data_IF_596107778891
#
_entry.id   IF_596107778891
#
_cell.length_a   1.000
_cell.length_b   1.000
_cell.length_c   1.000
_cell.angle_alpha   90.00
_cell.angle_beta   90.00
_cell.angle_gamma   90.00
#
_symmetry.space_group_name_H-M   'P 1'
#
loop_
_entity.id
_entity.type
_entity.pdbx_description
1 polymer ?
#
# COMPACT_ATOMS: atom_id res chain seq x y z
N UNK A 1 -3.19 -32.90 21.28
CA UNK A 1 -3.20 -32.28 19.63
C UNK A 1 -4.74 -31.37 20.05
N UNK A 2 -4.64 -30.58 19.26
CA UNK A 2 -5.87 -30.33 18.00
C UNK A 2 -4.90 -29.79 17.01
N UNK A 3 -5.53 -30.23 15.57
CA UNK A 3 -5.11 -29.82 14.24
C UNK A 3 -5.67 -28.69 14.15
N UNK A 4 -5.49 -27.25 13.60
CA UNK A 4 -6.12 -26.47 12.88
C UNK A 4 -6.37 -26.89 11.56
N UNK A 5 -7.36 -27.12 11.18
CA UNK A 5 -7.95 -27.42 9.72
C UNK A 5 -8.47 -26.43 8.83
N UNK A 6 -7.64 -25.57 8.18
CA UNK A 6 -8.22 -24.75 6.99
C UNK A 6 -9.27 -24.53 6.72
N UNK A 7 -10.78 -24.77 7.01
CA UNK A 7 -11.66 -24.51 5.85
C UNK A 7 -11.34 -23.32 4.67
N UNK A 8 -12.05 -24.18 3.14
CA UNK A 8 -11.87 -23.08 2.32
C UNK A 8 -12.71 -22.41 2.17
N UNK A 9 -13.14 -20.86 2.21
CA UNK A 9 -13.84 -19.87 1.79
C UNK A 9 -14.24 -20.29 0.15
N UNK A 10 -15.91 -20.89 0.22
CA UNK A 10 -16.67 -20.85 -0.56
C UNK A 10 -16.94 -19.59 -1.60
N UNK A 11 -16.25 -19.42 -2.62
CA UNK A 11 -16.85 -18.11 -3.52
C UNK A 11 -17.78 -18.57 -4.60
N UNK A 12 -19.17 -17.77 -4.13
CA UNK A 12 -19.77 -18.59 -5.30
C UNK A 12 -19.81 -17.22 -6.62
N UNK A 13 -19.03 -18.01 -7.03
CA UNK A 13 -19.34 -17.21 -8.88
C UNK A 13 -20.96 -17.08 -9.59
N UNK A 14 -21.29 -16.03 -9.60
CA UNK A 14 -22.38 -15.89 -10.15
C UNK A 14 -21.97 -15.84 -11.65
N UNK A 15 -22.69 -16.54 -12.84
CA UNK A 15 -22.62 -16.83 -13.93
C UNK A 15 -23.93 -15.23 -14.43
N UNK A 16 -23.22 -14.36 -14.97
CA UNK A 16 -24.14 -13.51 -15.86
C UNK A 16 -23.87 -13.83 -17.35
N UNK A 17 -25.02 -14.34 -17.62
CA UNK A 17 -25.30 -14.70 -19.26
C UNK A 17 -25.91 -13.13 -20.16
N UNK A 18 -25.26 -13.04 -20.85
CA UNK A 18 -25.66 -12.42 -21.67
C UNK A 18 -25.04 -12.25 -23.06
N UNK A 19 -25.98 -12.11 -24.11
CA UNK A 19 -25.93 -12.55 -25.15
C UNK A 19 -24.73 -11.47 -26.41
N UNK A 20 -24.58 -11.91 -27.74
CA UNK A 20 -23.18 -11.72 -28.42
C UNK A 20 -23.76 -9.85 -29.08
N UNK A 21 -22.94 -9.47 -29.16
CA UNK A 21 -22.82 -8.23 -30.28
C UNK A 21 -21.01 -7.48 -30.39
N UNK A 22 -21.11 -7.67 -31.47
CA UNK A 22 -19.31 -7.16 -31.82
C UNK A 22 -18.09 -7.71 -31.30
N UNK A 23 -17.17 -8.28 -31.85
CA UNK A 23 -15.89 -8.60 -31.70
C UNK A 23 -14.96 -7.31 -31.80
N UNK A 24 -15.42 -5.98 -31.11
CA UNK A 24 -14.60 -5.26 -31.04
C UNK A 24 -13.11 -6.15 -30.07
N UNK A 25 -12.05 -6.40 -30.68
CA UNK A 25 -10.79 -7.13 -29.89
C UNK A 25 -9.93 -6.02 -29.59
N UNK A 26 -10.76 -6.17 -28.19
CA UNK A 26 -10.17 -4.88 -27.07
C UNK A 26 -8.80 -5.10 -27.14
N UNK A 27 -7.64 -4.68 -27.34
CA UNK A 27 -6.54 -5.22 -27.74
C UNK A 27 -5.96 -5.45 -25.78
N UNK A 28 -5.74 -6.71 -25.94
CA UNK A 28 -5.15 -7.33 -24.52
C UNK A 28 -3.81 -6.40 -24.26
N UNK A 29 -4.08 -5.38 -23.19
CA UNK A 29 -3.16 -4.43 -23.21
C UNK A 29 -2.24 -5.28 -22.27
N UNK A 30 -1.19 -5.75 -22.46
CA UNK A 30 0.17 -6.22 -22.23
C UNK A 30 0.94 -5.19 -21.26
N UNK A 31 0.11 -4.60 -20.32
CA UNK A 31 0.41 -3.80 -19.17
C UNK A 31 1.90 -4.23 -18.11
N UNK A 32 2.54 -5.02 -18.93
CA UNK A 32 3.93 -4.85 -17.97
C UNK A 32 4.19 -3.76 -17.52
N UNK A 33 4.29 -4.04 -16.37
CA UNK A 33 4.61 -3.03 -15.20
C UNK A 33 5.71 -2.06 -15.70
N UNK A 34 5.43 -0.71 -15.71
CA UNK A 34 6.68 0.21 -15.86
C UNK A 34 7.97 0.24 -15.07
N UNK A 35 8.91 -0.36 -14.95
CA UNK A 35 9.98 -0.08 -13.98
C UNK A 35 10.07 1.23 -13.79
N UNK A 36 10.50 1.54 -12.24
CA UNK A 36 10.51 3.00 -11.51
C UNK A 36 11.98 3.25 -12.25
N UNK A 37 11.48 4.67 -12.32
CA UNK A 37 12.52 5.86 -12.83
C UNK A 37 12.97 6.29 -11.19
N UNK A 38 14.54 6.57 -11.53
CA UNK A 38 15.38 7.60 -10.01
C UNK A 38 14.10 8.85 -10.03
N UNK A 39 13.58 9.47 -11.26
CA UNK A 39 12.93 10.92 -11.04
C UNK A 39 11.70 10.51 -10.10
N UNK A 40 11.06 9.22 -10.35
CA UNK A 40 9.95 8.91 -9.97
C UNK A 40 9.75 8.53 -8.59
N UNK A 41 11.36 7.63 -8.41
CA UNK A 41 11.41 7.61 -6.76
C UNK A 41 11.68 8.96 -6.00
N UNK A 42 12.10 9.62 -6.82
CA UNK A 42 12.93 10.93 -5.96
C UNK A 42 10.57 11.46 -5.77
N UNK A 43 10.30 11.63 -6.61
CA UNK A 43 9.21 12.17 -6.60
C UNK A 43 7.88 11.39 -5.20
N UNK A 44 8.10 10.29 -5.56
CA UNK A 44 7.92 9.61 -4.55
C UNK A 44 7.66 9.45 -2.88
N UNK A 45 9.19 9.61 -3.07
CA UNK A 45 10.08 9.48 -1.44
C UNK A 45 9.44 10.85 -0.92
N UNK A 46 9.95 12.02 -1.72
CA UNK A 46 8.84 13.42 -1.31
C UNK A 46 7.01 13.61 -1.00
N UNK A 47 6.80 12.97 -1.51
CA UNK A 47 5.18 12.55 -1.51
C UNK A 47 5.03 11.86 -0.20
N UNK A 48 5.87 11.20 0.34
CA UNK A 48 5.57 10.14 1.23
C UNK A 48 5.70 11.12 2.67
N UNK A 49 7.00 11.47 2.54
CA UNK A 49 7.47 12.82 3.42
C UNK A 49 6.56 13.84 3.56
N UNK A 50 5.98 14.13 2.94
CA UNK A 50 5.11 15.10 3.30
C UNK A 50 4.01 14.76 4.02
N UNK A 51 3.48 13.74 3.61
CA UNK A 51 2.46 12.83 4.16
C UNK A 51 2.78 12.59 5.72
N UNK A 52 3.77 12.12 5.96
CA UNK A 52 4.24 11.43 7.27
C UNK A 52 4.31 12.61 8.13
N UNK A 53 5.17 13.40 7.39
CA UNK A 53 5.54 14.78 8.33
C UNK A 53 4.41 15.20 8.62
N UNK A 54 3.50 15.41 8.08
CA UNK A 54 2.19 16.19 8.72
C UNK A 54 1.07 15.66 9.47
N UNK A 55 0.84 14.12 9.31
CA UNK A 55 -0.15 13.62 9.85
C UNK A 55 0.39 12.28 11.15
N UNK A 56 1.48 11.73 10.62
CA UNK A 56 2.16 11.11 11.34
C UNK A 56 1.81 10.84 12.91
N UNK A 57 2.02 11.79 13.58
CA UNK A 57 1.69 12.29 15.04
C UNK A 57 0.02 11.66 15.65
N UNK A 58 -0.37 12.53 14.44
CA UNK A 58 -1.88 12.08 14.53
C UNK A 58 -2.66 10.84 14.60
N UNK A 59 -2.05 9.76 13.94
CA UNK A 59 -2.18 8.12 13.90
C UNK A 59 -1.38 7.74 15.04
N UNK A 60 -0.51 8.22 15.57
CA UNK A 60 0.71 6.91 16.62
C UNK A 60 0.40 7.84 18.10
N UNK A 61 -0.86 9.02 18.22
CA UNK A 61 -0.84 9.13 19.08
C UNK A 61 -1.82 8.25 20.36
N UNK A 62 -2.18 7.64 19.84
CA UNK A 62 -3.75 6.90 20.31
C UNK A 62 -3.06 4.96 20.31
N UNK A 63 -2.05 4.80 20.13
CA UNK A 63 -1.54 3.67 19.46
C UNK A 63 -0.67 3.71 21.06
N UNK A 64 -0.79 2.20 22.00
CA UNK A 64 -0.40 2.49 23.44
C UNK A 64 1.08 2.35 23.33
N UNK A 65 1.66 1.56 22.55
CA UNK A 65 3.22 1.58 22.29
C UNK A 65 3.95 2.53 22.38
N UNK A 66 3.62 3.51 20.98
CA UNK A 66 3.84 4.80 20.10
C UNK A 66 3.37 5.97 21.03
N UNK A 67 2.17 5.90 21.84
CA UNK A 67 1.97 7.25 22.56
C UNK A 67 3.37 7.77 23.30
N UNK A 68 3.74 6.69 23.89
CA UNK A 68 5.13 7.29 25.09
C UNK A 68 5.85 7.71 24.20
N UNK A 69 6.05 7.70 22.99
CA UNK A 69 7.46 8.35 22.73
C UNK A 69 7.50 9.52 22.23
N UNK A 70 6.18 10.06 22.04
CA UNK A 70 5.41 11.81 22.04
C UNK A 70 5.88 12.01 20.26
N UNK A 71 5.18 12.68 20.00
CA UNK A 71 5.27 13.68 18.93
C UNK A 71 7.01 13.75 18.30
N UNK A 72 7.49 14.33 19.12
CA UNK A 72 8.90 14.32 18.54
C UNK A 72 9.67 12.88 18.17
N UNK A 73 9.92 11.93 19.23
CA UNK A 73 10.31 10.57 19.21
C UNK A 73 10.07 9.78 17.48
N UNK A 74 8.17 10.33 17.40
CA UNK A 74 8.08 9.65 16.14
C UNK A 74 8.31 10.52 14.69
N UNK A 75 8.69 11.71 14.72
CA UNK A 75 9.09 12.63 13.89
C UNK A 75 10.52 12.36 13.69
N UNK A 76 11.38 11.94 14.63
CA UNK A 76 12.73 11.57 15.00
C UNK A 76 12.78 10.17 13.68
N UNK A 77 11.85 9.22 14.69
CA UNK A 77 12.10 8.10 14.01
C UNK A 77 11.82 7.89 12.00
N UNK A 78 10.88 8.53 12.30
CA UNK A 78 10.74 8.47 10.59
C UNK A 78 11.95 9.24 9.74
N UNK A 79 12.27 10.34 10.52
CA UNK A 79 13.73 11.02 9.21
C UNK A 79 14.39 9.78 9.26
N UNK A 80 14.26 9.12 10.25
CA UNK A 80 15.65 8.11 9.95
C UNK A 80 14.97 7.24 9.54
N UNK A 81 14.38 6.51 8.87
CA UNK A 81 13.75 5.79 8.46
C UNK A 81 13.86 5.99 6.64
N UNK A 82 13.21 7.76 6.48
CA UNK A 82 13.36 7.99 5.52
C UNK A 82 14.82 7.77 5.38
N UNK A 83 15.79 8.54 5.86
CA UNK A 83 17.00 8.61 5.21
C UNK A 83 17.40 6.89 4.85
N UNK A 84 17.08 6.13 5.49
CA UNK A 84 17.55 4.86 5.20
C UNK A 84 16.97 3.81 4.09
N UNK A 85 15.82 4.43 3.80
CA UNK A 85 14.99 3.87 2.28
C UNK A 85 14.96 4.47 1.18
N UNK A 86 15.48 5.81 1.60
CA UNK A 86 15.76 6.51 -0.07
C UNK A 86 17.62 7.80 -0.24
N UNK A 87 17.87 7.21 0.86
CA UNK A 87 19.47 7.41 0.57
C UNK A 87 20.40 6.21 0.76
#
# INVERSE_FOLDING_TARGET
MPKVTTEPRVIVKREVKNKGGDASESPKRDRKPKPWTPEEEARFANIIDKICSQNLWRECKDDPLLAGRRANGIQSHWKSIYKKAFK
#
